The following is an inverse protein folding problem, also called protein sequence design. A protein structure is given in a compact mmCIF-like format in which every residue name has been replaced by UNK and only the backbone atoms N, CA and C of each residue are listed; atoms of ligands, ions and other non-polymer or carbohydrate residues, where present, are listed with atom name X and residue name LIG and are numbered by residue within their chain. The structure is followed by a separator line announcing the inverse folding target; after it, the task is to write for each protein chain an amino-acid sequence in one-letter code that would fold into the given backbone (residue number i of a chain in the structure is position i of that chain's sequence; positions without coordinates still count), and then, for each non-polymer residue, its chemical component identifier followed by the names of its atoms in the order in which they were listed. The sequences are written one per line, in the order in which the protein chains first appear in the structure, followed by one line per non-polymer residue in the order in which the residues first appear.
data_IF_616984486704
#
_entry.id   IF_616984486704
#
_cell.length_a   1.000
_cell.length_b   1.000
_cell.length_c   1.000
_cell.angle_alpha   90.00
_cell.angle_beta   90.00
_cell.angle_gamma   90.00
#
_symmetry.space_group_name_H-M   'P 1'
#
loop_
_entity.id
_entity.type
_entity.pdbx_description
1 polymer ?
#
# COMPACT_ATOMS: atom_id res chain seq x y z
N UNK A 1 6.81 -23.78 1.65
CA UNK A 1 6.79 -22.37 0.89
C UNK A 1 5.29 -22.01 1.30
N UNK A 2 4.35 -22.81 0.35
CA UNK A 2 2.85 -22.57 1.13
C UNK A 2 2.10 -21.66 2.36
N UNK A 3 2.55 -22.40 2.89
CA UNK A 3 1.98 -22.54 4.30
C UNK A 3 3.47 -20.91 4.98
N UNK A 4 4.20 -20.77 4.61
CA UNK A 4 5.03 -19.77 5.15
C UNK A 4 4.49 -18.43 4.30
N UNK A 5 3.94 -18.62 2.83
CA UNK A 5 3.46 -17.19 2.61
C UNK A 5 2.04 -17.06 2.79
N UNK A 6 1.30 -17.94 3.21
CA UNK A 6 -0.03 -17.73 4.15
C UNK A 6 0.09 -17.14 5.29
N UNK A 7 1.06 -17.91 6.00
CA UNK A 7 1.30 -17.04 7.28
C UNK A 7 2.03 -15.56 6.86
N UNK A 8 2.42 -15.22 6.04
CA UNK A 8 2.97 -14.07 5.61
C UNK A 8 1.39 -12.50 5.56
N UNK A 9 0.95 -12.99 4.14
CA UNK A 9 -0.36 -12.57 3.94
C UNK A 9 -1.32 -12.49 5.20
N UNK A 10 -1.91 -13.05 6.09
CA UNK A 10 -2.23 -13.11 7.16
C UNK A 10 -2.07 -12.42 8.22
N UNK A 11 -0.97 -12.47 8.09
CA UNK A 11 0.10 -11.33 9.29
C UNK A 11 0.34 -10.01 8.92
N UNK A 12 0.52 -9.71 7.22
CA UNK A 12 -0.07 -8.65 6.73
C UNK A 12 -1.82 -8.40 6.67
N UNK A 13 -2.16 -9.06 6.72
CA UNK A 13 -3.66 -8.68 6.78
C UNK A 13 -4.15 -8.08 8.22
N UNK A 14 -3.43 -8.77 9.18
CA UNK A 14 -3.73 -8.51 10.57
C UNK A 14 -3.38 -6.69 11.29
N UNK A 15 -2.16 -6.76 10.53
CA UNK A 15 -1.00 -5.11 10.10
C UNK A 15 -2.26 -4.29 9.80
N UNK A 16 -2.63 -4.42 8.81
CA UNK A 16 -3.78 -3.34 7.99
C UNK A 16 -4.50 -3.44 8.65
N UNK A 17 -5.75 -4.78 9.30
CA UNK A 17 -6.87 -4.48 10.24
C UNK A 17 -6.27 -3.65 11.62
N UNK A 18 -5.22 -3.90 11.96
CA UNK A 18 -4.59 -3.10 13.59
C UNK A 18 -4.72 -1.83 13.02
N UNK A 19 -3.85 -0.81 11.88
CA UNK A 19 -3.68 0.15 11.87
C UNK A 19 -5.51 0.78 11.36
N UNK A 20 -6.02 0.03 11.20
CA UNK A 20 -7.79 0.34 10.18
C UNK A 20 -8.54 0.90 11.67
N UNK A 21 -8.05 -0.37 12.97
CA UNK A 21 -8.97 0.15 14.20
C UNK A 21 -8.36 1.01 14.94
N UNK A 22 -7.67 1.97 13.91
CA UNK A 22 -7.39 3.30 15.19
C UNK A 22 -7.78 4.08 15.04
N UNK A 23 -8.44 5.18 15.80
CA UNK A 23 -9.53 5.77 15.78
C UNK A 23 -9.05 7.29 14.97
N UNK A 24 -9.76 7.96 13.92
CA UNK A 24 -9.37 8.75 13.55
C UNK A 24 -8.13 10.18 13.67
N UNK A 25 -8.28 10.12 15.19
CA UNK A 25 -7.61 10.93 16.05
C UNK A 25 -6.08 10.78 15.36
N UNK A 26 -5.98 9.46 16.18
CA UNK A 26 -4.40 8.49 16.30
C UNK A 26 -4.25 8.93 15.11
N UNK A 27 -5.05 8.22 14.23
CA UNK A 27 -4.34 7.93 12.85
C UNK A 27 -3.83 9.42 11.96
N UNK A 28 -4.54 11.05 12.43
CA UNK A 28 -4.57 11.63 12.13
C UNK A 28 -3.13 12.34 12.80
N UNK A 29 -2.69 12.30 13.75
CA UNK A 29 -1.87 12.60 14.64
C UNK A 29 -0.57 11.70 14.07
N UNK A 30 -0.18 10.73 13.64
CA UNK A 30 0.80 9.89 13.03
C UNK A 30 0.59 10.80 11.91
N UNK A 31 -0.11 10.79 10.74
CA UNK A 31 0.10 11.42 9.27
C UNK A 31 0.47 12.51 9.45
N UNK A 32 -0.14 13.40 10.20
CA UNK A 32 0.51 14.96 10.54
C UNK A 32 1.66 15.25 11.07
N UNK A 33 2.18 14.24 11.93
CA UNK A 33 3.89 14.34 12.08
C UNK A 33 4.81 13.84 11.54
N UNK A 34 4.12 12.97 10.39
CA UNK A 34 5.51 12.45 9.10
C UNK A 34 4.86 13.45 7.90
N UNK A 35 3.69 14.56 8.05
CA UNK A 35 3.74 14.89 6.88
C UNK A 35 4.52 16.19 7.11
N UNK A 36 4.19 16.88 8.67
CA UNK A 36 5.35 18.22 9.30
C UNK A 36 7.05 17.43 9.08
N UNK A 37 7.67 16.59 8.96
CA UNK A 37 8.72 15.84 9.38
C UNK A 37 9.08 16.26 7.47
N UNK A 38 8.17 15.57 6.84
CA UNK A 38 8.55 15.77 4.89
C UNK A 38 8.46 16.88 4.64
N UNK A 39 8.06 18.10 5.36
CA UNK A 39 8.23 19.52 5.05
C UNK A 39 9.54 20.31 5.68
N UNK A 40 9.55 20.11 6.64
CA UNK A 40 10.33 20.50 7.56
C UNK A 40 12.18 19.45 7.18
N UNK A 41 12.08 18.14 6.66
CA UNK A 41 13.24 17.75 6.00
C UNK A 41 13.75 18.82 4.70
N UNK A 42 12.75 18.67 3.68
CA UNK A 42 12.43 19.49 2.27
C UNK A 42 12.90 20.88 2.50
N UNK A 43 12.40 21.21 3.45
CA UNK A 43 13.03 22.74 3.87
C UNK A 43 14.20 22.71 3.71
N UNK A 44 15.14 21.72 5.03
CA UNK A 44 16.57 22.03 5.36
C UNK A 44 17.01 21.81 4.04
N UNK A 45 16.83 20.57 3.02
CA UNK A 45 17.87 20.20 1.72
C UNK A 45 17.71 21.19 0.78
N UNK A 46 16.19 21.94 0.41
CA UNK A 46 16.29 22.75 -0.48
C UNK A 46 16.81 24.45 -0.13
N UNK A 47 16.88 24.07 0.95
CA UNK A 47 17.02 26.11 1.89
C UNK A 47 15.83 27.22 1.85
N UNK A 48 14.70 26.50 1.43
CA UNK A 48 13.52 27.72 1.11
C UNK A 48 14.06 28.83 2.03
N UNK A 49 13.85 28.25 3.68
CA UNK A 49 14.05 29.24 4.99
C UNK A 49 12.00 29.43 4.73
N UNK A 50 11.47 28.68 5.28
CA UNK A 50 10.02 28.63 5.68
C UNK A 50 9.95 28.87 7.20
N UNK A 51 9.31 29.96 7.60
CA UNK A 51 8.95 29.87 9.12
C UNK A 51 7.66 28.08 9.55
N UNK A 52 7.85 28.00 11.12
CA UNK A 52 7.30 27.11 11.72
C UNK A 52 5.72 26.89 11.29
N UNK A 53 5.09 28.49 10.81
CA UNK A 53 3.52 28.52 10.75
C UNK A 53 3.42 28.09 9.09
N UNK A 54 4.55 28.28 8.07
CA UNK A 54 4.30 28.35 6.80
C UNK A 54 4.45 26.26 6.92
N UNK A 55 5.26 26.17 7.20
CA UNK A 55 5.67 24.26 7.58
C UNK A 55 4.58 23.42 8.05
N UNK A 56 3.69 24.02 9.23
CA UNK A 56 2.36 23.36 9.86
C UNK A 56 1.77 23.48 8.72
N UNK A 57 1.17 24.52 7.97
CA UNK A 57 0.13 25.05 6.94
C UNK A 57 0.09 24.15 5.61
N UNK A 58 1.72 23.85 5.30
CA UNK A 58 1.71 23.01 4.09
C UNK A 58 1.36 21.69 4.56
N UNK A 59 2.34 21.21 6.13
CA UNK A 59 2.08 19.47 6.58
C UNK A 59 0.22 19.78 6.39
N UNK A 60 -0.37 19.95 6.77
CA UNK A 60 -1.73 20.15 7.44
C UNK A 60 -2.24 19.89 5.98
N UNK A 61 -2.24 20.34 4.91
CA UNK A 61 -2.83 20.46 3.29
C UNK A 61 -1.98 19.02 2.58
N UNK A 62 -0.78 18.66 2.93
CA UNK A 62 -0.61 17.33 2.45
C UNK A 62 -1.01 15.82 3.05
N UNK A 63 -1.26 16.60 4.48
CA UNK A 63 -1.68 15.29 5.48
C UNK A 63 -2.70 14.27 4.83
N UNK A 64 -4.03 14.83 4.45
CA UNK A 64 -4.61 13.86 3.87
C UNK A 64 -3.94 12.50 2.70
N UNK A 65 -3.53 13.61 1.44
CA UNK A 65 -2.79 12.69 0.73
C UNK A 65 -1.79 11.88 0.98
N UNK A 66 -0.77 12.34 2.21
CA UNK A 66 0.07 11.24 2.56
C UNK A 66 -0.74 9.62 3.81
N UNK A 67 -1.64 10.37 4.12
CA UNK A 67 -2.01 8.90 4.72
C UNK A 67 -2.64 8.22 3.63
N UNK A 68 -3.70 8.73 2.52
CA UNK A 68 -4.30 7.85 1.51
C UNK A 68 -3.28 6.91 0.41
N UNK A 69 -2.05 7.67 0.56
CA UNK A 69 -0.42 7.23 -0.19
C UNK A 69 -0.29 5.97 0.77
N UNK A 70 -0.24 6.37 2.01
CA UNK A 70 -0.20 4.99 3.26
C UNK A 70 -0.93 3.84 2.94
N UNK A 71 -2.06 3.83 2.78
CA UNK A 71 -3.06 3.14 2.52
C UNK A 71 -2.89 1.82 1.08
N UNK A 72 -2.85 3.10 0.31
CA UNK A 72 -2.44 2.28 -1.58
C UNK A 72 -0.96 1.86 -0.76
N UNK A 73 0.20 1.59 -0.32
CA UNK A 73 1.12 1.16 -0.26
C UNK A 73 0.67 -0.50 0.58
N UNK A 74 -0.09 -0.09 1.79
CA UNK A 74 -0.11 -1.01 1.89
C UNK A 74 -0.84 -2.21 1.37
N UNK A 75 -2.17 -2.08 0.61
CA UNK A 75 -3.02 -2.93 -0.34
C UNK A 75 -1.78 -3.28 -1.27
N UNK A 76 -1.04 -2.38 -1.87
CA UNK A 76 0.19 -2.70 -2.77
C UNK A 76 0.70 -3.91 -2.36
N UNK A 77 1.35 -4.20 -1.00
CA UNK A 77 2.01 -5.10 -0.53
C UNK A 77 0.80 -6.34 -0.31
N UNK A 78 0.07 -5.86 0.13
CA UNK A 78 -1.74 -7.10 -0.09
C UNK A 78 -1.18 -7.55 -1.21
N UNK A 79 -1.64 -7.09 -2.66
CA UNK A 79 -1.71 -7.73 -3.47
C UNK A 79 -0.49 -8.54 -4.12
N UNK A 80 0.81 -7.65 -3.25
CA UNK A 80 2.02 -8.69 -3.85
C UNK A 80 2.05 -10.10 -3.01
N UNK A 81 2.09 -10.14 -1.62
CA UNK A 81 1.63 -11.80 -0.91
C UNK A 81 -0.01 -12.01 -1.31
N UNK A 82 -0.92 -11.94 -1.65
CA UNK A 82 -1.70 -12.09 -2.73
C UNK A 82 -1.22 -13.33 -4.17
N UNK A 83 -0.80 -11.97 -4.48
CA UNK A 83 -0.27 -13.02 -6.39
C UNK A 83 0.59 -13.85 -5.92
N UNK A 84 1.64 -13.74 -4.46
CA UNK A 84 2.83 -14.86 -4.17
C UNK A 84 1.99 -16.34 -3.78
N UNK A 85 1.51 -15.73 -3.08
CA UNK A 85 0.02 -17.25 -2.44
C UNK A 85 -0.58 -17.69 -3.84
N UNK A 86 -0.98 -16.79 -4.42
CA UNK A 86 -1.80 -17.69 -6.03
C UNK A 86 -0.67 -18.30 -6.24
N UNK A 87 0.12 -18.25 -6.53
CA UNK A 87 0.88 -18.91 -7.50
C UNK A 87 1.74 -19.91 -6.97
N UNK A 88 1.30 -20.70 -5.82
CA UNK A 88 1.45 -21.49 -5.27
C UNK A 88 0.69 -22.75 -5.58
N UNK A 89 -0.35 -22.23 -6.34
CA UNK A 89 -1.90 -23.18 -7.07
C UNK A 89 -1.28 -23.48 -8.55
N UNK A 90 -1.47 -24.16 -9.04
CA UNK A 90 -1.38 -24.45 -10.80
C UNK A 90 -2.60 -24.01 -11.40
N UNK A 91 -2.13 -22.56 -11.67
CA UNK A 91 -3.51 -21.41 -12.34
C UNK A 91 -2.78 -20.90 -14.08
N UNK A 92 -3.30 -20.34 -14.55
CA UNK A 92 -2.16 -19.43 -15.74
C UNK A 92 -2.46 -18.24 -15.21
N UNK A 93 -1.12 -17.43 -15.49
CA UNK A 93 -0.35 -16.36 -14.40
C UNK A 93 -1.70 -15.26 -14.69
N UNK A 94 -2.83 -15.12 -15.87
CA UNK A 94 -3.63 -14.10 -15.45
C UNK A 94 -4.58 -14.29 -14.26
N UNK A 95 -4.53 -15.58 -13.99
CA UNK A 95 -5.45 -15.99 -13.24
C UNK A 95 -5.29 -15.33 -11.54
N UNK A 96 -3.62 -15.33 -11.36
CA UNK A 96 -3.11 -14.84 -10.57
C UNK A 96 -3.39 -13.63 -9.66
N UNK A 97 -3.15 -12.58 -11.28
CA UNK A 97 -3.60 -11.38 -10.66
C UNK A 97 -4.29 -11.14 -10.58
N UNK A 98 -5.63 -11.63 -11.09
CA UNK A 98 -7.39 -11.27 -11.00
C UNK A 98 -7.41 -11.51 -9.74
N UNK A 99 -7.01 -13.05 -9.42
CA UNK A 99 -7.43 -13.32 -7.44
C UNK A 99 -6.72 -12.44 -6.67
N UNK A 100 -5.53 -12.12 -6.71
CA UNK A 100 -4.97 -11.27 -5.82
C UNK A 100 -5.58 -9.39 -5.98
N UNK A 101 -6.16 -9.38 -6.69
CA UNK A 101 -6.94 -7.78 -6.98
C UNK A 101 -8.00 -8.17 -6.66
N UNK A 102 -8.85 -8.81 -6.67
CA UNK A 102 -10.33 -9.27 -6.55
C UNK A 102 -10.23 -9.69 -4.42
N UNK A 103 -9.52 -10.15 -4.71
CA UNK A 103 -9.15 -10.72 -2.93
C UNK A 103 -8.83 -9.39 -2.11
N UNK A 104 -8.00 -8.49 -2.70
CA UNK A 104 -7.35 -7.18 -2.28
C UNK A 104 -8.71 -6.39 -1.98
N UNK A 105 -9.57 -6.03 -3.41
CA UNK A 105 -10.57 -5.13 -3.21
C UNK A 105 -11.97 -6.28 -2.15
N UNK A 106 -12.26 -7.37 -2.08
CA UNK A 106 -13.20 -7.75 -0.91
C UNK A 106 -12.40 -7.68 0.02
N UNK A 107 -11.20 -7.66 0.78
CA UNK A 107 -10.33 -7.40 1.65
C UNK A 107 -10.99 -5.68 2.63
N UNK A 108 -10.79 -4.63 1.28
CA UNK A 108 -10.94 -3.46 1.23
C UNK A 108 -12.34 -3.40 1.88
N UNK A 109 -13.13 -3.62 0.80
CA UNK A 109 -14.50 -3.61 1.27
C UNK A 109 -14.99 -3.95 2.59
N UNK A 110 -14.59 -5.40 3.14
CA UNK A 110 -14.44 -5.70 4.81
C UNK A 110 -13.49 -4.65 6.16
N UNK A 111 -12.56 -3.71 5.70
CA UNK A 111 -12.06 -3.12 5.96
C UNK A 111 -12.91 -1.70 6.42
N UNK A 112 -13.16 -1.52 5.48
CA UNK A 112 -14.14 0.06 5.17
C UNK A 112 -15.26 -0.37 5.85
N UNK A 113 -16.01 -1.51 5.69
CA UNK A 113 -17.28 -1.87 6.65
C UNK A 113 -17.24 -1.97 8.39
N UNK A 114 -15.38 -1.99 8.23
CA UNK A 114 -15.19 -2.24 9.58
C UNK A 114 -15.15 -0.85 10.58
N UNK A 115 -14.73 -0.10 9.76
CA UNK A 115 -14.16 1.64 9.61
C UNK A 115 -15.84 2.02 10.08
N UNK A 116 -16.88 1.83 10.05
CA UNK A 116 -18.13 2.69 10.74
C UNK A 116 -18.36 2.64 11.74
N UNK A 117 -17.75 1.23 12.42
CA UNK A 117 -17.57 1.27 13.73
C UNK A 117 -16.48 1.74 14.73
N UNK A 118 -15.77 2.34 13.96
CA UNK A 118 -14.65 2.85 14.82
C UNK A 118 -14.83 4.24 15.04
N UNK A 119 -14.32 4.97 16.29
CA UNK A 119 -14.66 6.41 16.30
C UNK A 119 -14.18 7.86 15.27
N UNK A 120 -14.95 7.93 15.02
CA UNK A 120 -14.51 9.41 13.79
C UNK A 120 -14.38 8.81 12.58
N UNK A 121 -14.37 7.86 12.69
CA UNK A 121 -14.10 7.27 10.85
C UNK A 121 -15.06 7.18 10.23
N UNK A 122 -15.34 7.36 8.64
CA UNK A 122 -16.27 6.94 8.05
C UNK A 122 -16.07 5.50 6.86
N UNK A 123 -16.82 4.67 7.37
CA UNK A 123 -16.67 3.45 5.89
C UNK A 123 -16.82 4.47 4.33
N UNK A 124 -15.93 4.36 3.47
CA UNK A 124 -16.23 5.18 2.26
C UNK A 124 -16.04 4.12 1.32
N UNK A 125 -17.03 3.90 0.34
CA UNK A 125 -16.66 3.12 -0.95
C UNK A 125 -15.46 3.83 -1.87
N UNK A 126 -15.35 4.74 -1.53
CA UNK A 126 -14.19 5.56 -2.34
C UNK A 126 -13.00 5.17 -2.00
N UNK A 127 -12.20 4.69 -0.55
CA UNK A 127 -11.59 4.03 -0.40
C UNK A 127 -11.63 2.74 -0.63
N UNK A 128 -12.46 2.16 -0.27
CA UNK A 128 -12.43 0.59 -1.60
C UNK A 128 -11.47 0.81 -2.54
N UNK A 129 -11.87 1.82 -3.53
CA UNK A 129 -11.54 2.13 -4.78
C UNK A 129 -9.93 2.50 -4.75
N UNK A 130 -9.45 3.45 -3.83
CA UNK A 130 -8.24 3.71 -3.92
C UNK A 130 -7.53 2.88 -3.13
N UNK A 131 -7.70 1.85 -1.88
CA UNK A 131 -6.75 0.74 -1.55
C UNK A 131 -6.79 -0.08 -3.19
N UNK A 132 -8.13 -0.39 -3.58
CA UNK A 132 -7.82 -1.40 -5.03
C UNK A 132 -6.93 -0.84 -5.87
N UNK A 133 -6.96 0.72 -5.93
CA UNK A 133 -6.39 0.84 -7.11
C UNK A 133 -4.39 0.62 -6.58
N UNK A 134 -4.28 1.26 -5.20
CA UNK A 134 -2.97 0.44 -4.73
C UNK A 134 -2.56 -0.65 -5.27
N UNK A 135 -3.74 -1.62 -5.26
CA UNK A 135 -3.01 -2.93 -4.94
C UNK A 135 -2.72 -2.97 -6.77
N UNK A 136 -3.57 -2.65 -7.42
CA UNK A 136 -3.33 -2.14 -9.01
C UNK A 136 -2.49 -2.14 -9.61
N UNK A 137 -2.00 -1.10 -9.01
CA UNK A 137 -0.45 -0.08 -9.43
C UNK A 137 0.59 -0.88 -8.79
N UNK A 138 0.30 -2.15 -7.35
CA UNK A 138 1.52 -2.77 -7.09
C UNK A 138 1.64 -3.56 -8.01
N UNK A 139 0.20 -4.41 -8.29
CA UNK A 139 0.58 -5.33 -9.19
C UNK A 139 1.38 -5.45 -10.53
N UNK A 140 1.03 -3.85 -11.12
CA UNK A 140 1.73 -3.64 -12.47
C UNK A 140 3.05 -3.44 -12.11
N UNK A 141 3.27 -2.75 -10.97
CA UNK A 141 4.72 -2.39 -10.92
C UNK A 141 5.96 -4.23 -10.48
N UNK A 142 5.03 -4.94 -9.86
CA UNK A 142 5.28 -6.37 -9.90
C UNK A 142 5.43 -6.97 -11.37
N UNK A 143 4.43 -6.61 -12.26
CA UNK A 143 4.48 -7.45 -13.24
C UNK A 143 6.07 -6.78 -14.33
N UNK A 144 6.16 -5.55 -14.05
CA UNK A 144 6.99 -4.71 -14.91
C UNK A 144 8.48 -5.01 -14.63
N UNK A 145 8.48 -5.23 -13.17
CA UNK A 145 9.97 -5.94 -12.42
C UNK A 145 9.98 -7.33 -12.97
N UNK A 146 9.20 -7.96 -12.34
CA UNK A 146 9.37 -9.86 -13.06
C UNK A 146 9.59 -9.82 -14.92
N UNK A 147 9.41 -8.83 -15.28
CA UNK A 147 9.22 -8.59 -17.29
C UNK A 147 10.70 -8.35 -16.82
N UNK A 148 11.41 -7.05 -16.24
CA UNK A 148 13.11 -6.48 -16.35
C UNK A 148 13.61 -7.80 -16.42
N UNK A 149 13.37 -8.69 -14.80
CA UNK A 149 14.21 -9.80 -14.13
C UNK A 149 14.45 -10.95 -15.22
N UNK A 150 13.47 -11.17 -16.04
CA UNK A 150 13.28 -12.43 -16.85
C UNK A 150 13.99 -12.27 -18.35
N UNK A 151 14.10 -10.83 -18.29
CA UNK A 151 14.66 -10.53 -19.47
C UNK A 151 16.90 -10.44 -19.23
N UNK A 152 17.01 -9.53 -18.12
CA UNK A 152 18.27 -9.78 -17.48
C UNK A 152 18.95 -11.37 -17.35
N UNK A 153 17.67 -12.33 -16.71
CA UNK A 153 18.36 -13.48 -16.71
C UNK A 153 18.33 -14.40 -18.14
N UNK A 154 17.50 -13.91 -18.98
CA UNK A 154 17.73 -14.76 -20.50
C UNK A 154 19.18 -14.04 -21.45
N UNK A 155 19.35 -12.55 -21.22
CA UNK A 155 20.83 -12.39 -21.75
C UNK A 155 22.05 -12.78 -20.87
N UNK A 156 21.79 -13.14 -19.57
CA UNK A 156 23.04 -13.58 -19.02
C UNK A 156 23.55 -15.30 -19.37
N UNK A 157 22.10 -16.17 -20.05
CA UNK A 157 22.27 -17.67 -20.35
C UNK A 157 22.42 -17.43 -21.47
N UNK A 158 22.69 -16.17 -22.43
CA UNK A 158 23.03 -16.30 -23.68
C UNK A 158 24.79 -15.74 -23.78
N UNK A 159 25.45 -15.12 -22.64
CA UNK A 159 26.54 -14.96 -22.82
C UNK A 159 27.53 -15.88 -22.23
N UNK A 160 27.04 -16.99 -21.42
CA UNK A 160 28.13 -17.83 -20.93
C UNK A 160 28.06 -19.49 -22.21
N UNK A 161 27.34 -19.53 -23.20
CA UNK A 161 27.20 -20.14 -24.26
C UNK A 161 28.41 -19.82 -25.24
#
# INVERSE_FOLDING_TARGET
MRLILGIMLAGWMIIIFWFSNQPATESSEISGTISYRLVEDTDEIFNWGLTTDQIGNIAGNIEYPIRKAAHMTEYAILGWLAFAFSGTFEMRQKVHYIAALGFAFCYASTDEFHQLFIPGRSGQFKDVCIDTAGTAIGLLLLAILLKIWRRHCAKRAHTLQ
#
